data_IF_500701906668
#
_entry.id   IF_500701906668
#
_cell.length_a   1.000
_cell.length_b   1.000
_cell.length_c   1.000
_cell.angle_alpha   90.00
_cell.angle_beta   90.00
_cell.angle_gamma   90.00
#
_symmetry.space_group_name_H-M   'P 1'
#
loop_
_entity.id
_entity.type
_entity.pdbx_description
1 polymer ?
#
# COMPACT_ATOMS: atom_id res chain seq x y z
N UNK A 1 38.30 12.85 -26.10
CA UNK A 1 37.71 11.54 -25.57
C UNK A 1 36.92 11.99 -24.19
N UNK A 2 35.72 12.06 -24.50
CA UNK A 2 34.50 12.11 -23.45
C UNK A 2 34.72 10.80 -22.53
N UNK A 3 34.74 11.08 -21.21
CA UNK A 3 34.74 10.07 -20.28
C UNK A 3 33.14 10.82 -19.02
N UNK A 4 32.25 9.89 -19.83
CA UNK A 4 30.70 10.69 -19.08
C UNK A 4 30.78 9.77 -17.27
N UNK A 5 30.70 10.94 -16.50
CA UNK A 5 30.69 10.38 -15.00
C UNK A 5 28.94 10.39 -14.69
N UNK A 6 28.36 8.91 -14.47
CA UNK A 6 26.97 8.77 -13.78
C UNK A 6 26.98 9.31 -12.26
N UNK A 7 26.48 10.28 -12.22
CA UNK A 7 26.52 10.72 -10.87
C UNK A 7 25.34 9.84 -9.76
N UNK A 8 25.55 9.12 -9.17
CA UNK A 8 24.95 8.36 -7.99
C UNK A 8 23.44 9.19 -7.52
N UNK A 9 22.21 9.39 -7.72
CA UNK A 9 21.09 10.07 -6.66
C UNK A 9 21.42 9.25 -5.49
N UNK A 10 21.62 9.80 -4.56
CA UNK A 10 20.93 9.18 -3.23
C UNK A 10 19.63 9.30 -2.89
N UNK A 11 19.30 8.00 -2.55
CA UNK A 11 17.87 7.44 -2.06
C UNK A 11 18.10 8.28 -0.28
N UNK A 12 17.14 9.41 -0.34
CA UNK A 12 17.22 10.55 0.99
C UNK A 12 15.89 9.43 1.57
N UNK A 13 16.26 9.80 2.98
CA UNK A 13 14.78 9.08 4.17
C UNK A 13 14.76 10.03 4.46
N UNK A 14 13.97 11.27 4.06
CA UNK A 14 13.10 12.33 4.28
C UNK A 14 11.87 12.68 3.67
N UNK A 15 10.65 12.22 3.90
CA UNK A 15 9.60 13.04 3.81
C UNK A 15 9.57 14.14 4.02
N UNK A 16 9.19 15.56 3.32
CA UNK A 16 9.30 16.85 3.63
C UNK A 16 8.03 16.90 5.32
N UNK A 17 8.97 17.83 5.76
CA UNK A 17 7.63 18.30 7.26
C UNK A 17 6.89 19.10 7.37
N UNK A 18 5.78 18.94 7.51
CA UNK A 18 4.82 20.04 7.68
C UNK A 18 5.63 21.39 7.60
N UNK A 19 6.92 21.82 7.98
CA UNK A 19 7.09 23.14 8.06
C UNK A 19 7.35 23.86 6.39
N UNK A 20 7.78 23.08 5.97
CA UNK A 20 8.32 23.80 4.32
C UNK A 20 7.20 24.13 3.50
N UNK A 21 5.95 24.19 3.57
CA UNK A 21 5.06 24.23 2.81
C UNK A 21 4.39 25.72 2.78
N UNK A 22 5.09 26.26 3.30
CA UNK A 22 5.02 28.00 3.32
C UNK A 22 5.87 29.21 2.62
N UNK A 23 6.22 28.97 1.52
CA UNK A 23 6.49 30.19 0.86
C UNK A 23 7.00 29.49 -0.82
N UNK A 24 6.38 29.58 -1.64
CA UNK A 24 7.52 29.32 -2.71
C UNK A 24 5.71 29.53 -3.93
N UNK A 25 5.25 31.01 -3.95
CA UNK A 25 5.51 31.13 -5.37
C UNK A 25 5.92 31.11 -6.90
N UNK A 26 6.07 30.38 -7.68
CA UNK A 26 6.72 30.10 -9.11
C UNK A 26 6.19 30.40 -9.98
N UNK A 27 6.36 31.93 -10.75
CA UNK A 27 5.58 32.04 -11.69
C UNK A 27 6.55 31.09 -12.82
N UNK A 28 5.16 30.41 -13.92
CA UNK A 28 5.79 30.35 -15.08
C UNK A 28 6.36 31.11 -15.96
N UNK A 29 7.65 30.88 -16.63
CA UNK A 29 8.18 31.27 -17.63
C UNK A 29 7.75 30.52 -18.87
N UNK A 30 7.03 31.39 -19.97
CA UNK A 30 7.09 31.01 -21.37
C UNK A 30 8.21 31.22 -22.16
N UNK A 31 9.10 30.55 -22.74
CA UNK A 31 10.14 30.49 -23.67
C UNK A 31 9.21 30.14 -25.02
N UNK A 32 9.03 31.33 -25.80
CA UNK A 32 8.77 30.98 -27.82
C UNK A 32 10.33 31.18 -28.14
N UNK A 33 10.87 30.49 -28.78
CA UNK A 33 11.66 30.00 -29.40
C UNK A 33 11.06 30.80 -31.35
N UNK A 34 11.43 31.48 -31.73
CA UNK A 34 11.03 32.47 -32.75
C UNK A 34 12.51 32.12 -33.86
N UNK A 35 12.79 31.40 -34.60
CA UNK A 35 13.51 31.28 -35.55
C UNK A 35 13.49 30.93 -37.18
N UNK A 36 13.35 32.01 -38.06
CA UNK A 36 13.23 32.34 -39.04
C UNK A 36 13.76 32.73 -40.06
N UNK A 37 14.42 32.17 -41.41
CA UNK A 37 15.83 32.44 -41.60
C UNK A 37 15.90 33.62 -42.76
N UNK A 38 17.20 34.00 -43.53
CA UNK A 38 17.62 34.37 -44.59
C UNK A 38 19.32 34.56 -45.02
N UNK A 39 19.49 34.59 -46.08
CA UNK A 39 21.75 34.62 -46.11
C UNK A 39 22.17 35.64 -46.99
N UNK A 40 23.53 35.30 -47.24
CA UNK A 40 24.08 35.78 -48.10
C UNK A 40 25.17 35.02 -48.91
N UNK A 41 25.98 35.10 -49.87
CA UNK A 41 26.44 34.40 -50.71
C UNK A 41 27.96 34.77 -51.36
N UNK A 42 28.41 33.87 -51.73
CA UNK A 42 29.69 33.72 -52.81
C UNK A 42 31.19 33.49 -51.85
N UNK A 43 32.47 32.88 -52.58
CA UNK A 43 32.45 32.47 -53.78
C UNK A 43 33.83 32.01 -53.58
N UNK A 44 34.21 30.73 -54.55
CA UNK A 44 35.25 30.36 -54.94
C UNK A 44 35.42 29.12 -55.95
N UNK A 45 36.13 29.16 -56.97
CA UNK A 45 35.66 28.08 -58.70
C UNK A 45 37.07 26.53 -57.54
N UNK A 46 37.03 26.01 -58.15
CA UNK A 46 37.87 25.27 -59.48
C UNK A 46 37.72 23.40 -59.32
N UNK A 47 37.76 23.11 -60.55
CA UNK A 47 37.84 21.89 -61.53
C UNK A 47 37.04 20.67 -61.41
N UNK A 48 36.57 19.98 -62.92
CA UNK A 48 35.73 18.94 -63.29
C UNK A 48 36.68 18.20 -62.93
N UNK A 49 36.53 16.98 -62.53
CA UNK A 49 36.40 15.51 -62.30
C UNK A 49 35.73 14.81 -62.10
N UNK A 50 35.33 13.55 -62.50
CA UNK A 50 34.19 12.72 -63.03
C UNK A 50 33.46 12.34 -61.57
N UNK A 51 32.17 12.34 -61.99
CA UNK A 51 31.03 11.52 -61.24
C UNK A 51 30.11 10.60 -61.85
N UNK A 52 30.94 9.73 -61.89
CA UNK A 52 30.32 8.17 -62.09
C UNK A 52 28.97 7.99 -61.51
N UNK A 53 27.51 7.33 -62.72
CA UNK A 53 26.95 7.11 -62.60
C UNK A 53 26.48 6.28 -61.58
N UNK A 54 26.62 6.01 -60.65
CA UNK A 54 26.17 5.40 -59.31
C UNK A 54 24.65 4.94 -58.92
N UNK A 55 23.64 4.05 -60.32
CA UNK A 55 22.74 3.64 -59.51
C UNK A 55 22.40 3.04 -58.35
N UNK A 56 22.11 4.02 -57.48
CA UNK A 56 22.03 3.17 -56.30
C UNK A 56 20.84 2.05 -55.87
N UNK A 57 20.93 1.21 -55.94
CA UNK A 57 19.36 0.37 -55.54
C UNK A 57 18.85 0.48 -54.31
N UNK A 58 17.37 1.14 -54.37
CA UNK A 58 16.78 0.83 -53.26
C UNK A 58 16.68 -0.60 -52.12
N UNK A 59 17.80 -0.63 -51.60
CA UNK A 59 17.73 -1.32 -50.12
C UNK A 59 16.34 -1.16 -50.03
N UNK A 60 14.89 -2.01 -49.41
CA UNK A 60 13.71 -1.42 -48.57
C UNK A 60 14.46 -1.47 -46.80
N UNK A 61 14.83 -0.30 -46.31
CA UNK A 61 15.10 0.20 -45.21
C UNK A 61 13.98 -0.94 -44.22
N UNK A 62 14.59 -1.23 -43.50
CA UNK A 62 14.11 -2.16 -42.72
C UNK A 62 13.75 -1.42 -41.38
N UNK A 63 13.51 0.10 -41.19
CA UNK A 63 13.12 0.34 -40.33
C UNK A 63 12.43 -0.10 -39.20
N UNK A 64 13.40 -0.78 -38.30
CA UNK A 64 12.90 -2.09 -37.09
C UNK A 64 12.50 -0.14 -36.30
N UNK A 65 11.20 -0.31 -35.81
CA UNK A 65 10.67 1.25 -35.32
C UNK A 65 10.57 1.36 -34.40
N UNK A 66 12.06 1.77 -34.03
CA UNK A 66 12.57 2.42 -32.31
C UNK A 66 11.58 3.74 -31.63
N UNK A 67 10.84 4.15 -32.48
CA UNK A 67 9.60 4.80 -32.01
C UNK A 67 8.39 4.34 -31.54
N UNK A 68 8.36 3.14 -31.81
CA UNK A 68 7.05 2.26 -31.67
C UNK A 68 7.43 1.15 -30.47
N UNK A 69 8.43 1.17 -30.29
CA UNK A 69 9.40 0.21 -29.02
C UNK A 69 9.00 1.52 -27.46
N UNK A 70 9.04 2.32 -27.72
CA UNK A 70 9.51 3.83 -26.81
C UNK A 70 8.00 3.86 -26.73
N UNK A 71 7.08 4.33 -27.27
CA UNK A 71 5.76 4.28 -27.45
C UNK A 71 5.54 3.22 -26.72
N UNK A 72 5.49 1.47 -26.57
CA UNK A 72 5.18 0.60 -25.57
C UNK A 72 5.88 0.44 -24.70
N UNK A 73 6.65 1.05 -24.33
CA UNK A 73 7.60 0.99 -23.33
C UNK A 73 6.85 1.84 -21.97
N UNK A 74 6.59 2.85 -22.89
CA UNK A 74 5.55 3.90 -22.08
C UNK A 74 4.56 4.11 -21.65
N UNK A 75 3.56 3.33 -22.56
CA UNK A 75 2.36 2.84 -22.19
C UNK A 75 2.23 1.54 -21.10
N UNK A 76 3.35 0.76 -20.95
CA UNK A 76 3.40 -0.23 -20.18
C UNK A 76 3.63 0.36 -18.38
N UNK A 77 4.54 1.29 -18.83
CA UNK A 77 5.16 2.24 -17.86
C UNK A 77 3.94 2.82 -16.93
N UNK A 78 2.93 3.29 -17.84
CA UNK A 78 1.96 4.18 -17.46
C UNK A 78 0.73 2.73 -16.63
N UNK A 79 0.56 1.50 -17.25
CA UNK A 79 -0.51 0.92 -16.88
C UNK A 79 -0.05 -0.07 -15.50
N UNK A 80 1.93 -0.09 -15.58
CA UNK A 80 1.75 -0.69 -14.72
C UNK A 80 1.86 0.28 -13.39
N UNK A 81 2.36 1.36 -13.34
CA UNK A 81 2.05 2.64 -12.69
C UNK A 81 0.77 2.69 -12.23
N UNK A 82 -0.54 2.92 -13.21
CA UNK A 82 -1.88 2.74 -12.41
C UNK A 82 -2.77 1.67 -11.94
N UNK A 83 -1.83 -0.13 -12.10
CA UNK A 83 -1.75 -0.58 -10.93
C UNK A 83 -1.18 -0.72 -10.07
N UNK A 84 -0.39 -0.43 -9.90
CA UNK A 84 0.70 -0.18 -8.61
C UNK A 84 -0.42 0.69 -8.03
N UNK A 85 -1.35 1.75 -8.22
CA UNK A 85 -1.99 2.38 -7.73
C UNK A 85 -3.00 2.06 -6.92
N UNK A 86 -3.95 1.55 -7.70
CA UNK A 86 -5.16 0.41 -7.51
C UNK A 86 -5.15 -0.53 -6.76
N UNK A 87 -4.09 -1.74 -6.63
CA UNK A 87 -3.20 -1.91 -5.76
C UNK A 87 -3.81 -1.50 -4.25
N UNK A 88 -2.96 0.02 -3.93
CA UNK A 88 -3.27 0.52 -2.62
C UNK A 88 -2.18 -0.29 -2.28
N UNK A 89 -0.86 0.72 -2.40
CA UNK A 89 0.51 0.27 -1.94
C UNK A 89 0.75 -0.14 -0.37
N UNK A 90 0.29 0.74 0.14
CA UNK A 90 0.47 0.96 2.05
C UNK A 90 -0.63 -0.46 1.79
N UNK A 91 -1.42 -0.87 1.64
CA UNK A 91 -2.30 -1.85 2.59
C UNK A 91 -1.18 -3.47 1.99
N UNK A 92 -0.96 -2.94 0.83
CA UNK A 92 -0.36 -4.30 0.08
C UNK A 92 0.74 -4.67 0.93
N UNK A 93 2.27 -3.75 1.75
CA UNK A 93 3.20 -3.63 2.34
C UNK A 93 2.52 -4.32 3.96
N UNK A 94 1.78 -3.54 4.52
CA UNK A 94 1.13 -4.30 5.53
C UNK A 94 0.83 -5.47 5.39
N UNK A 95 -0.03 -5.93 4.40
CA UNK A 95 -0.19 -7.44 4.24
C UNK A 95 1.09 -8.20 4.16
N UNK A 96 1.90 -7.80 3.37
CA UNK A 96 3.39 -8.64 3.23
C UNK A 96 3.82 -8.64 4.84
N UNK A 97 4.08 -7.67 5.29
CA UNK A 97 4.70 -7.87 6.64
C UNK A 97 3.65 -8.52 7.72
N UNK A 98 2.77 -8.05 7.88
CA UNK A 98 1.81 -9.20 8.58
C UNK A 98 1.69 -10.72 8.40
N UNK A 99 1.66 -11.23 7.46
CA UNK A 99 1.47 -12.11 6.84
C UNK A 99 3.10 -12.60 7.32
N UNK A 100 3.81 -12.13 7.32
CA UNK A 100 5.72 -12.65 6.83
C UNK A 100 5.44 -12.84 8.43
N UNK A 101 5.16 -11.54 8.75
CA UNK A 101 5.42 -11.36 10.79
C UNK A 101 5.09 -12.58 11.30
N UNK A 102 3.44 -12.79 11.12
CA UNK A 102 2.73 -13.93 11.80
C UNK A 102 3.19 -15.29 11.12
N UNK A 103 3.66 -15.48 10.41
CA UNK A 103 4.33 -16.75 10.11
C UNK A 103 5.68 -17.33 10.45
N UNK A 104 6.21 -16.11 11.04
CA UNK A 104 7.95 -16.70 11.82
C UNK A 104 7.24 -17.21 13.42
N UNK A 105 5.95 -16.54 13.92
CA UNK A 105 5.39 -16.77 15.44
C UNK A 105 5.44 -18.27 15.95
N UNK A 106 5.15 -19.25 14.99
CA UNK A 106 5.12 -20.47 15.35
C UNK A 106 6.37 -21.46 14.88
N UNK A 107 7.27 -20.95 14.44
CA UNK A 107 8.94 -21.50 14.37
C UNK A 107 9.59 -21.69 15.85
N UNK A 108 10.08 -22.52 15.99
CA UNK A 108 11.04 -22.99 17.15
C UNK A 108 12.21 -22.80 17.11
N UNK A 109 12.71 -23.01 15.75
CA UNK A 109 14.51 -23.16 15.37
C UNK A 109 14.55 -22.90 14.08
N UNK A 110 15.65 -22.95 13.81
CA UNK A 110 16.19 -22.08 12.69
C UNK A 110 15.90 -23.61 11.80
N UNK A 111 16.24 -25.12 12.42
CA UNK A 111 15.59 -26.46 11.43
C UNK A 111 14.56 -26.35 11.17
N UNK A 112 13.59 -25.82 11.61
CA UNK A 112 12.11 -25.46 11.11
C UNK A 112 11.89 -24.68 9.43
N UNK A 113 13.43 -23.92 9.49
CA UNK A 113 13.54 -23.64 8.25
C UNK A 113 13.88 -24.61 6.85
N UNK A 114 12.42 -24.85 6.25
CA UNK A 114 12.39 -26.07 4.93
C UNK A 114 11.72 -25.41 3.95
N UNK A 115 12.13 -26.17 2.61
CA UNK A 115 11.59 -25.90 1.54
C UNK A 115 9.91 -25.71 2.00
N UNK A 116 9.22 -26.98 2.76
CA UNK A 116 7.65 -27.29 2.90
C UNK A 116 6.94 -25.66 3.31
N UNK A 117 8.25 -25.11 4.46
CA UNK A 117 7.77 -23.86 4.97
C UNK A 117 7.43 -22.87 4.40
N UNK A 118 8.63 -22.52 3.55
CA UNK A 118 8.84 -21.45 2.52
C UNK A 118 7.81 -21.47 1.63
N UNK A 119 7.49 -22.47 0.58
CA UNK A 119 5.85 -22.84 0.02
C UNK A 119 5.11 -22.54 0.32
N UNK A 120 4.54 -23.07 1.74
CA UNK A 120 3.17 -22.92 2.49
C UNK A 120 2.98 -21.19 2.93
N UNK A 121 4.13 -20.03 3.31
CA UNK A 121 4.00 -19.04 3.39
C UNK A 121 4.08 -18.26 2.11
N UNK A 122 4.75 -18.96 0.94
CA UNK A 122 4.21 -18.17 -0.48
C UNK A 122 3.08 -18.24 -0.61
N UNK A 123 2.44 -19.62 -0.46
CA UNK A 123 0.95 -19.66 -0.80
C UNK A 123 0.08 -19.05 0.10
N UNK A 124 0.30 -18.95 1.31
CA UNK A 124 -0.40 -17.97 2.00
C UNK A 124 -0.15 -16.35 1.73
N UNK A 125 1.05 -16.36 1.66
CA UNK A 125 1.14 -14.68 1.13
C UNK A 125 0.36 -14.02 -0.21
N UNK A 126 0.68 -14.95 -1.06
CA UNK A 126 -0.10 -14.59 -2.50
C UNK A 126 -1.17 -15.11 -2.92
N UNK A 127 -1.46 -15.84 -1.97
CA UNK A 127 -3.16 -15.87 -1.70
C UNK A 127 -3.85 -14.42 -1.13
N UNK A 128 -3.01 -14.07 0.45
CA UNK A 128 -3.73 -12.83 0.90
C UNK A 128 -3.57 -11.78 -0.29
N UNK A 129 -2.16 -11.54 -0.75
CA UNK A 129 -1.99 -10.35 -1.53
C UNK A 129 -3.14 -10.40 -2.81
N UNK A 130 -3.42 -11.44 -3.27
CA UNK A 130 -4.83 -11.40 -4.43
C UNK A 130 -6.08 -11.29 -3.74
N UNK A 131 -6.19 -11.52 -2.15
CA UNK A 131 -7.60 -11.05 -1.96
C UNK A 131 -7.48 -9.62 -1.33
N UNK A 132 -6.25 -9.06 -1.07
CA UNK A 132 -5.97 -7.38 -0.61
C UNK A 132 -6.49 -6.55 -2.04
N UNK A 133 -5.93 -7.22 -3.20
CA UNK A 133 -6.10 -6.34 -4.36
C UNK A 133 -7.67 -6.50 -4.80
N UNK A 134 -8.44 -7.90 -4.69
CA UNK A 134 -9.90 -7.98 -4.66
C UNK A 134 -10.45 -6.95 -3.72
N UNK A 135 -10.48 -6.81 -2.19
CA UNK A 135 -11.05 -6.29 -1.57
C UNK A 135 -10.99 -4.49 -1.91
N UNK A 136 -9.69 -4.19 -2.37
CA UNK A 136 -9.32 -2.56 -2.46
C UNK A 136 -9.81 -2.25 -3.91
N UNK A 137 -9.68 -2.79 -4.71
CA UNK A 137 -10.59 -3.28 -6.54
C UNK A 137 -11.79 -2.65 -6.55
N UNK A 138 -12.42 -3.75 -5.72
CA UNK A 138 -13.84 -3.87 -5.25
C UNK A 138 -14.38 -2.16 -4.58
N UNK A 139 -13.41 -1.83 -3.69
CA UNK A 139 -14.18 -0.84 -3.09
C UNK A 139 -14.41 0.60 -3.82
N UNK A 140 -12.41 0.84 -4.62
CA UNK A 140 -13.02 1.72 -5.89
C UNK A 140 -13.72 1.68 -7.05
N UNK A 141 -14.17 0.43 -7.39
CA UNK A 141 -15.26 -0.13 -8.07
C UNK A 141 -16.30 0.89 -7.72
N UNK A 142 -16.81 0.62 -7.12
CA UNK A 142 -18.39 1.30 -6.18
C UNK A 142 -17.80 2.60 -5.47
N UNK A 143 -17.06 2.98 -5.44
CA UNK A 143 -16.86 4.67 -4.71
C UNK A 143 -16.26 5.58 -5.96
N UNK A 144 -16.23 4.93 -7.02
CA UNK A 144 -15.64 6.01 -7.80
C UNK A 144 -16.06 7.25 -8.03
N UNK A 145 -16.99 7.84 -7.78
CA UNK A 145 -17.81 9.49 -7.59
C UNK A 145 -17.41 9.80 -5.96
N UNK A 146 -16.77 8.91 -5.17
CA UNK A 146 -16.47 9.18 -3.84
C UNK A 146 -15.00 9.73 -4.04
N UNK A 147 -14.57 8.54 -4.28
CA UNK A 147 -12.64 8.68 -4.81
C UNK A 147 -12.38 10.23 -5.93
N UNK A 148 -13.17 10.27 -6.77
CA UNK A 148 -13.18 11.40 -7.40
C UNK A 148 -12.79 13.08 -6.31
N UNK A 149 -13.67 12.78 -5.01
CA UNK A 149 -13.81 14.03 -3.99
C UNK A 149 -12.31 13.31 -3.11
N UNK A 150 -12.68 12.32 -2.54
CA UNK A 150 -10.90 12.12 -1.87
C UNK A 150 -10.02 11.84 -2.51
N UNK A 151 -9.64 11.04 -3.43
CA UNK A 151 -8.63 10.31 -3.64
C UNK A 151 -8.15 10.56 -5.35
N UNK A 152 -8.51 12.19 -5.92
CA UNK A 152 -8.38 11.70 -7.26
C UNK A 152 -7.58 11.05 -8.46
N UNK A 153 -6.72 10.64 -7.69
CA UNK A 153 -5.37 10.24 -8.30
C UNK A 153 -5.34 8.91 -8.55
N UNK A 154 -6.71 8.27 -8.24
CA UNK A 154 -6.91 6.61 -8.11
C UNK A 154 -6.98 6.24 -9.79
N UNK A 155 -6.31 4.96 -9.98
CA UNK A 155 -6.81 4.40 -11.80
C UNK A 155 -8.19 5.13 -11.85
N UNK A 156 -9.17 4.19 -11.29
CA UNK A 156 -10.72 4.50 -11.81
C UNK A 156 -11.90 5.67 -11.52
N UNK A 157 -10.95 6.27 -10.18
CA UNK A 157 -11.68 8.34 -10.06
C UNK A 157 -10.79 9.27 -11.08
N UNK A 158 -9.65 8.57 -11.91
CA UNK A 158 -9.03 9.92 -12.52
C UNK A 158 -9.57 9.27 -13.90
N UNK A 159 -10.03 8.31 -14.37
CA UNK A 159 -9.94 6.92 -15.54
C UNK A 159 -8.81 6.93 -16.33
N UNK A 160 -8.10 6.41 -15.22
CA UNK A 160 -6.88 6.08 -16.49
C UNK A 160 -7.30 4.07 -16.33
N UNK A 161 -7.83 4.03 -15.70
CA UNK A 161 -8.62 2.67 -15.68
C UNK A 161 -10.23 2.95 -16.23
N UNK A 162 -10.51 1.97 -17.12
CA UNK A 162 -11.93 1.70 -17.68
C UNK A 162 -12.62 0.96 -16.41
N UNK A 163 -14.17 0.98 -16.14
CA UNK A 163 -15.16 0.02 -15.23
C UNK A 163 -14.75 -1.57 -15.77
N UNK A 164 -14.39 -1.61 -16.88
CA UNK A 164 -14.18 -2.93 -17.46
C UNK A 164 -12.54 -3.43 -16.82
N UNK A 165 -11.84 -2.92 -17.47
CA UNK A 165 -10.82 -3.39 -16.75
C UNK A 165 -10.34 -3.68 -15.11
N UNK A 166 -11.33 -2.57 -14.69
CA UNK A 166 -11.28 -2.63 -12.75
C UNK A 166 -12.05 -4.01 -12.21
N UNK A 167 -13.16 -4.24 -13.11
CA UNK A 167 -14.12 -5.53 -12.83
C UNK A 167 -13.45 -6.66 -13.21
N UNK A 168 -12.53 -6.83 -14.41
CA UNK A 168 -11.92 -7.78 -14.82
C UNK A 168 -10.76 -7.96 -14.13
N UNK A 169 -10.04 -7.16 -13.40
CA UNK A 169 -8.96 -7.13 -12.67
C UNK A 169 -9.14 -7.67 -10.58
N UNK A 170 -10.44 -6.76 -10.21
CA UNK A 170 -11.20 -7.68 -9.15
C UNK A 170 -11.45 -9.27 -9.50
N UNK A 171 -12.20 -9.37 -10.59
CA UNK A 171 -12.60 -11.10 -10.82
C UNK A 171 -11.60 -11.94 -10.93
N UNK A 172 -10.60 -11.47 -11.43
CA UNK A 172 -9.13 -12.39 -11.38
C UNK A 172 -8.58 -12.46 -10.13
N UNK A 173 -8.17 -11.22 -9.49
CA UNK A 173 -7.68 -11.42 -8.28
C UNK A 173 -8.48 -12.50 -7.06
N UNK A 174 -9.35 -11.98 -7.17
CA UNK A 174 -10.79 -13.28 -6.34
C UNK A 174 -10.54 -14.87 -7.09
N UNK A 175 -10.21 -14.68 -8.02
CA UNK A 175 -10.52 -16.14 -8.33
C UNK A 175 -8.64 -16.98 -8.17
N UNK A 176 -7.86 -16.19 -8.71
CA UNK A 176 -6.59 -16.71 -7.97
C UNK A 176 -6.83 -16.87 -6.66
N UNK A 177 -7.26 -15.91 -5.78
CA UNK A 177 -6.78 -15.76 -4.51
C UNK A 177 -7.53 -17.47 -3.90
N UNK A 178 -8.91 -17.42 -4.09
CA UNK A 178 -9.69 -18.18 -3.69
C UNK A 178 -8.91 -19.95 -4.38
N UNK A 179 -8.64 -19.70 -5.61
CA UNK A 179 -7.85 -21.10 -6.31
C UNK A 179 -6.67 -21.10 -5.68
N UNK A 180 -5.67 -20.41 -4.94
CA UNK A 180 -4.39 -20.92 -4.15
C UNK A 180 -4.95 -21.22 -2.94
N UNK A 181 -6.60 -20.91 -2.47
CA UNK A 181 -6.90 -21.31 -1.41
C UNK A 181 -7.35 -22.36 -1.01
N UNK A 182 -8.00 -22.76 -2.64
CA UNK A 182 -8.62 -24.28 -2.62
C UNK A 182 -7.42 -25.35 -3.15
N UNK A 183 -6.47 -25.20 -3.16
CA UNK A 183 -4.95 -26.25 -4.08
C UNK A 183 -4.00 -26.26 -2.08
N UNK A 184 -4.10 -25.41 -1.53
CA UNK A 184 -3.82 -25.47 -0.61
C UNK A 184 -4.06 -26.45 0.52
N UNK A 185 -5.42 -26.69 0.58
CA UNK A 185 -6.46 -27.95 1.30
C UNK A 185 -6.17 -26.95 3.00
N UNK A 186 -5.58 -25.69 3.16
CA UNK A 186 -5.58 -25.86 4.39
C UNK A 186 -7.04 -24.73 4.65
N UNK A 187 -7.77 -25.51 5.91
CA UNK A 187 -8.85 -24.57 5.95
C UNK A 187 -8.71 -23.44 6.99
N UNK A 188 -7.44 -23.31 7.78
CA UNK A 188 -7.70 -21.49 8.43
C UNK A 188 -7.53 -20.81 7.10
N UNK A 189 -6.96 -21.17 6.30
CA UNK A 189 -5.90 -20.07 5.10
C UNK A 189 -7.32 -19.97 4.42
N UNK A 190 -8.61 -20.77 3.69
CA UNK A 190 -9.77 -20.91 3.21
C UNK A 190 -10.66 -20.02 4.02
N UNK A 191 -10.98 -20.32 5.25
CA UNK A 191 -11.66 -19.91 6.15
C UNK A 191 -10.94 -18.15 5.95
N UNK A 192 -9.82 -17.86 6.11
CA UNK A 192 -9.19 -16.29 6.38
C UNK A 192 -9.81 -15.69 4.67
N UNK A 193 -9.79 -16.58 3.53
CA UNK A 193 -9.98 -15.91 2.06
C UNK A 193 -11.90 -15.46 2.00
N UNK A 194 -12.75 -16.67 2.38
CA UNK A 194 -13.78 -16.69 2.25
C UNK A 194 -14.20 -15.60 3.37
N UNK A 195 -13.96 -15.31 4.62
CA UNK A 195 -14.35 -14.16 5.34
C UNK A 195 -14.03 -12.93 4.66
N UNK A 196 -13.09 -12.96 4.69
CA UNK A 196 -12.15 -11.67 3.80
C UNK A 196 -12.77 -10.86 2.65
N UNK A 197 -12.96 -12.06 1.61
CA UNK A 197 -14.55 -11.73 0.54
C UNK A 197 -15.68 -11.51 1.12
N UNK A 198 -16.40 -12.18 1.79
CA UNK A 198 -17.60 -11.60 2.75
C UNK A 198 -17.63 -10.44 3.15
N UNK A 199 -16.49 -10.03 3.74
CA UNK A 199 -16.76 -8.93 4.69
C UNK A 199 -16.06 -7.51 3.98
N UNK A 200 -15.68 -7.87 2.78
CA UNK A 200 -14.75 -6.85 1.55
C UNK A 200 -16.14 -6.93 0.72
N UNK A 201 -16.82 -7.63 0.41
CA UNK A 201 -18.10 -7.24 -0.75
C UNK A 201 -18.93 -6.34 0.53
N UNK A 202 -19.70 -7.17 1.13
CA UNK A 202 -20.94 -6.27 2.72
C UNK A 202 -19.86 -5.16 3.03
N UNK A 203 -18.62 -4.78 2.80
CA UNK A 203 -18.33 -3.20 3.27
C UNK A 203 -18.63 -3.02 2.04
N UNK A 204 -18.62 -2.99 0.75
CA UNK A 204 -18.62 -2.47 -0.76
C UNK A 204 -19.75 -2.28 -1.05
N UNK A 205 -20.44 -3.59 -1.54
CA UNK A 205 -21.66 -3.47 -2.56
C UNK A 205 -22.65 -2.82 -2.27
N UNK A 206 -23.01 -2.04 -3.29
CA UNK A 206 -24.38 -1.49 -3.04
C UNK A 206 -25.53 -1.86 -3.20
N UNK A 207 -25.70 -2.73 -2.61
CA UNK A 207 -27.10 -3.54 -2.22
C UNK A 207 -28.08 -3.38 -0.66
N UNK A 208 -29.25 -3.77 -0.78
CA UNK A 208 -29.63 -4.42 0.36
C UNK A 208 -29.25 -4.91 1.39
N UNK A 209 -28.75 -4.46 2.75
CA UNK A 209 -27.94 -5.45 3.74
C UNK A 209 -27.18 -5.74 3.74
N UNK A 210 -25.96 -4.71 2.87
CA UNK A 210 -24.89 -4.90 2.21
C UNK A 210 -24.09 -3.05 2.39
N UNK A 211 -23.01 -2.53 2.18
CA UNK A 211 -22.71 -1.55 1.86
C UNK A 211 -22.38 -0.97 3.85
N UNK A 212 -21.83 -2.10 4.22
CA UNK A 212 -21.45 -1.43 5.51
C UNK A 212 -20.76 -0.55 5.68
N UNK A 213 -19.78 -0.06 4.65
CA UNK A 213 -19.16 1.60 5.06
C UNK A 213 -19.92 2.67 5.50
N UNK A 214 -21.81 2.73 5.62
CA UNK A 214 -22.38 3.74 5.55
C UNK A 214 -22.46 3.53 7.29
N UNK A 215 -22.08 2.65 7.79
CA UNK A 215 -22.11 2.87 9.39
C UNK A 215 -20.95 2.22 9.81
N UNK A 216 -20.22 3.53 10.96
CA UNK A 216 -19.14 3.40 11.20
C UNK A 216 -18.93 1.81 11.88
N UNK A 217 -19.18 1.59 12.62
CA UNK A 217 -19.49 0.33 13.45
C UNK A 217 -18.96 -0.88 12.83
N UNK A 218 -19.66 -1.04 11.94
CA UNK A 218 -19.87 -2.27 11.05
C UNK A 218 -18.19 -2.05 9.55
N UNK A 219 -18.32 -0.69 9.80
CA UNK A 219 -16.77 -0.28 9.01
C UNK A 219 -15.61 -0.64 9.88
N UNK A 220 -15.75 -0.19 10.88
CA UNK A 220 -14.70 -0.65 11.64
C UNK A 220 -14.39 -2.18 11.65
N UNK A 221 -15.58 -2.84 12.09
CA UNK A 221 -15.72 -4.19 12.68
C UNK A 221 -14.95 -5.07 11.30
N UNK A 222 -15.16 -4.77 9.93
CA UNK A 222 -14.70 -5.42 8.69
C UNK A 222 -13.14 -5.58 8.84
N UNK A 223 -12.63 -4.01 8.94
CA UNK A 223 -11.38 -3.85 8.84
C UNK A 223 -10.87 -4.52 10.16
N UNK A 224 -11.33 -4.22 11.68
CA UNK A 224 -10.22 -5.15 12.36
C UNK A 224 -10.85 -6.39 12.22
N UNK A 225 -11.56 -7.15 11.83
CA UNK A 225 -11.74 -8.44 11.62
C UNK A 225 -10.52 -8.97 10.30
N UNK A 226 -10.57 -8.70 9.13
CA UNK A 226 -9.74 -8.96 8.64
C UNK A 226 -8.14 -8.73 8.66
N UNK A 227 -7.85 -7.58 9.04
CA UNK A 227 -6.60 -6.94 9.17
C UNK A 227 -6.03 -7.03 10.25
N UNK A 228 -6.84 -7.69 11.68
CA UNK A 228 -6.36 -8.03 12.77
C UNK A 228 -6.37 -9.47 13.16
N UNK A 229 -7.62 -10.08 12.93
CA UNK A 229 -7.68 -11.05 13.86
C UNK A 229 -7.82 -12.14 12.85
N UNK A 230 -8.16 -11.81 11.65
CA UNK A 230 -7.73 -12.81 10.44
C UNK A 230 -6.24 -13.17 10.07
N UNK A 231 -5.87 -12.28 10.02
CA UNK A 231 -4.43 -12.17 9.39
C UNK A 231 -3.27 -12.44 11.01
N UNK A 232 -3.96 -12.24 12.32
CA UNK A 232 -2.96 -12.87 13.37
C UNK A 232 -3.12 -14.70 13.77
N UNK A 233 -4.51 -14.68 13.75
CA UNK A 233 -5.35 -16.37 14.16
C UNK A 233 -5.15 -17.34 12.84
N UNK A 234 -5.50 -16.61 11.55
CA UNK A 234 -5.94 -17.46 10.90
C UNK A 234 -4.67 -18.03 10.00
N UNK A 235 -3.91 -17.37 9.88
CA UNK A 235 -1.96 -17.26 9.11
C UNK A 235 -1.38 -17.71 10.12
N UNK A 236 -0.89 -17.88 11.56
CA UNK A 236 -0.55 -18.22 12.30
C UNK A 236 -0.99 -20.08 12.32
N UNK A 237 -2.28 -20.21 12.43
CA UNK A 237 -3.31 -21.33 12.45
C UNK A 237 -2.17 -22.62 11.21
N UNK A 238 -2.74 -21.72 9.97
CA UNK A 238 -1.93 -22.10 8.76
C UNK A 238 -0.61 -23.13 8.95
N UNK A 239 0.33 -22.05 9.19
CA UNK A 239 1.27 -22.36 9.46
C UNK A 239 1.55 -23.66 10.80
N UNK A 240 1.34 -23.28 11.67
CA UNK A 240 1.36 -23.91 12.86
C UNK A 240 0.55 -25.92 12.72
N UNK A 241 -0.56 -25.53 12.27
CA UNK A 241 -1.22 -27.15 11.95
C UNK A 241 -1.02 -27.22 10.01
N UNK A 242 -1.44 -26.40 9.56
CA UNK A 242 -1.22 -27.03 8.01
C UNK A 242 0.28 -27.15 7.66
N UNK A 243 1.38 -26.59 7.50
CA UNK A 243 2.35 -26.49 7.63
C UNK A 243 3.64 -27.40 7.74
N UNK A 244 3.36 -26.98 9.39
CA UNK A 244 4.14 -27.41 10.11
C UNK A 244 4.10 -28.66 10.87
N UNK A 245 2.61 -29.29 10.71
CA UNK A 245 1.85 -30.26 11.68
C UNK A 245 1.98 -30.31 12.77
N UNK A 246 2.08 -29.05 13.62
CA UNK A 246 1.97 -29.42 14.73
C UNK A 246 0.50 -29.11 15.46
N UNK A 247 -0.10 -29.44 16.48
CA UNK A 247 -1.33 -29.24 17.37
C UNK A 247 -1.29 -27.73 17.26
N UNK A 248 -2.74 -27.40 17.31
CA UNK A 248 -2.97 -25.41 17.72
C UNK A 248 -2.74 -25.42 19.14
N UNK A 249 -2.00 -24.63 19.46
CA UNK A 249 -1.60 -24.13 20.40
C UNK A 249 -0.63 -22.48 20.35
N UNK A 250 -2.30 -21.59 20.66
CA UNK A 250 -1.60 -20.25 20.54
C UNK A 250 -0.55 -19.90 21.63
N UNK A 251 0.50 -18.90 21.03
CA UNK A 251 1.40 -18.43 22.10
C UNK A 251 0.83 -17.37 22.73
N UNK A 252 1.93 -16.85 23.48
CA UNK A 252 1.93 -15.81 24.22
C UNK A 252 1.76 -14.62 23.10
N UNK A 253 2.80 -15.00 22.53
CA UNK A 253 3.16 -13.68 21.37
C UNK A 253 1.71 -13.56 20.29
N UNK A 254 1.49 -14.65 19.80
CA UNK A 254 0.10 -14.34 18.78
C UNK A 254 -1.30 -14.23 19.53
N UNK A 255 -1.41 -14.07 20.35
CA UNK A 255 -2.71 -13.57 21.62
C UNK A 255 -2.09 -11.67 21.55
N UNK A 256 -0.88 -11.39 22.12
CA UNK A 256 -0.39 -10.61 22.68
C UNK A 256 -0.50 -9.40 20.94
N UNK A 257 0.26 -9.80 19.67
CA UNK A 257 -0.16 -9.42 18.71
C UNK A 257 -1.49 -9.25 18.10
N UNK A 258 -2.67 -10.34 18.39
CA UNK A 258 -3.97 -9.79 18.34
C UNK A 258 -4.46 -8.98 18.89
N UNK A 259 -4.31 -8.82 20.19
CA UNK A 259 -4.89 -7.91 20.98
C UNK A 259 -4.45 -6.38 20.40
N UNK A 260 -3.08 -6.19 20.12
CA UNK A 260 -2.49 -4.99 20.00
C UNK A 260 -2.92 -4.59 18.31
N UNK A 261 -2.74 -5.60 17.56
CA UNK A 261 -3.30 -5.43 16.28
C UNK A 261 -4.89 -4.76 16.38
N UNK A 262 -5.32 -5.42 16.60
CA UNK A 262 -7.22 -4.86 17.00
C UNK A 262 -7.03 -3.47 17.49
N UNK A 263 -6.24 -3.05 18.20
CA UNK A 263 -6.20 -1.67 18.94
C UNK A 263 -5.18 -0.56 17.62
N UNK A 264 -4.73 -1.33 16.97
CA UNK A 264 -4.29 -0.22 15.40
C UNK A 264 -5.10 -0.72 14.67
N UNK A 265 -5.61 -1.72 14.21
CA UNK A 265 -6.58 -1.65 13.21
C UNK A 265 -7.66 -1.24 13.30
N UNK A 266 -8.41 -0.32 14.64
CA UNK A 266 -9.08 0.29 14.65
C UNK A 266 -9.24 1.43 14.79
N UNK A 267 -7.71 1.86 14.68
CA UNK A 267 -7.18 3.13 14.64
C UNK A 267 -6.72 3.84 13.18
N UNK A 268 -6.23 2.40 11.75
CA UNK A 268 -6.16 2.75 10.82
C UNK A 268 -7.66 2.94 10.14
N UNK A 269 -9.04 2.08 10.77
CA UNK A 269 -10.25 1.99 10.55
C UNK A 269 -10.63 3.82 10.67
N UNK A 270 -10.62 4.35 11.64
CA UNK A 270 -10.86 5.81 12.12
C UNK A 270 -9.92 6.64 11.29
N UNK A 271 -8.75 6.48 10.99
CA UNK A 271 -7.71 7.66 10.67
C UNK A 271 -8.33 7.82 9.39
N UNK A 272 -8.43 6.82 8.77
CA UNK A 272 -8.76 6.16 6.60
C UNK A 272 -9.54 7.81 6.24
N UNK A 273 -10.90 7.78 7.74
CA UNK A 273 -11.77 8.65 7.55
C UNK A 273 -11.75 9.76 7.81
N UNK A 274 -10.82 10.28 7.90
CA UNK A 274 -10.28 12.01 8.75
C UNK A 274 -9.80 12.58 7.40
N UNK A 275 -9.35 12.11 6.39
CA UNK A 275 -8.61 12.89 4.52
C UNK A 275 -9.91 12.89 3.52
N UNK A 276 -10.50 11.04 4.13
CA UNK A 276 -11.87 11.05 3.59
C UNK A 276 -13.22 11.97 3.45
N UNK A 277 -13.44 12.88 4.27
CA UNK A 277 -14.27 13.18 5.58
C UNK A 277 -15.07 14.07 4.23
N UNK A 278 -15.08 14.88 3.34
CA UNK A 278 -15.39 15.32 2.63
C UNK A 278 -16.26 14.56 1.36
N UNK A 279 -15.75 13.52 0.95
CA UNK A 279 -16.73 12.52 0.19
C UNK A 279 -17.82 11.94 0.54
N UNK A 280 -17.53 11.49 2.14
CA UNK A 280 -17.89 10.76 2.47
C UNK A 280 -19.60 11.45 3.04
N UNK A 281 -19.06 12.83 3.50
CA UNK A 281 -20.12 13.83 3.57
C UNK A 281 -21.03 13.88 2.82
N UNK A 282 -20.49 14.02 1.27
CA UNK A 282 -21.09 14.56 0.03
C UNK A 282 -21.95 13.30 -0.62
N UNK A 283 -21.61 12.47 0.10
CA UNK A 283 -22.37 10.83 -0.19
C UNK A 283 -22.93 10.17 0.78
N UNK A 284 -23.41 11.22 1.57
CA UNK A 284 -24.39 10.38 3.06
C UNK A 284 -23.59 9.21 3.59
N UNK A 285 -22.44 9.01 3.24
CA UNK A 285 -21.55 8.32 4.84
C UNK A 285 -21.31 8.75 5.58
N UNK A 286 -22.09 8.33 6.61
CA UNK A 286 -22.18 8.63 7.90
C UNK A 286 -20.97 8.69 8.88
N UNK A 287 -19.42 8.78 8.72
CA UNK A 287 -18.16 8.33 9.15
C UNK A 287 -17.68 8.90 10.42
N UNK A 288 -17.32 7.95 11.35
CA UNK A 288 -17.06 9.09 12.93
C UNK A 288 -16.62 10.16 12.58
N UNK A 289 -15.59 10.51 11.10
CA UNK A 289 -15.09 12.11 11.17
C UNK A 289 -16.40 12.74 10.79
N UNK A 290 -16.95 12.43 9.86
CA UNK A 290 -18.60 12.97 9.43
C UNK A 290 -19.34 13.42 10.89
N UNK A 291 -19.66 12.83 11.78
CA UNK A 291 -20.30 12.75 12.39
C UNK A 291 -20.01 13.76 14.01
N UNK A 292 -18.49 13.67 14.50
CA UNK A 292 -17.89 14.07 15.70
C UNK A 292 -16.98 15.27 14.73
N UNK A 293 -16.39 15.43 13.59
CA UNK A 293 -15.76 16.15 13.59
C UNK A 293 -13.83 15.58 13.62
N UNK A 294 -12.92 15.62 12.04
CA UNK A 294 -11.95 15.18 11.84
C UNK A 294 -11.06 15.62 13.50
N UNK A 295 -10.52 16.37 14.36
CA UNK A 295 -10.20 17.11 15.13
C UNK A 295 -10.61 15.94 16.39
N UNK A 296 -11.65 16.02 16.49
CA UNK A 296 -12.20 14.85 17.95
C UNK A 296 -11.85 13.59 17.57
N UNK A 297 -11.74 13.06 16.26
CA UNK A 297 -11.27 11.57 16.03
C UNK A 297 -9.89 11.01 15.63
N UNK A 298 -9.56 12.25 15.14
CA UNK A 298 -7.79 12.61 15.44
C UNK A 298 -7.17 12.22 17.05
N UNK A 299 -7.47 13.59 18.21
CA UNK A 299 -7.52 12.95 19.21
C UNK A 299 -7.52 11.25 20.10
N UNK A 300 -8.85 10.95 19.70
CA UNK A 300 -9.41 9.77 19.94
C UNK A 300 -8.18 8.63 19.56
N UNK A 301 -8.13 8.67 17.98
CA UNK A 301 -6.79 7.72 17.45
C UNK A 301 -5.32 7.69 18.06
N UNK A 302 -4.78 9.20 17.94
CA UNK A 302 -3.47 9.38 19.32
C UNK A 302 -3.84 8.75 20.81
N UNK A 303 -5.15 9.08 21.10
CA UNK A 303 -4.50 8.44 22.70
C UNK A 303 -4.52 6.83 22.77
N UNK A 304 -6.07 6.49 21.57
CA UNK A 304 -5.89 4.49 21.80
C UNK A 304 -4.76 4.26 20.97
N UNK A 305 -3.65 4.68 20.75
CA UNK A 305 -2.80 4.52 19.98
C UNK A 305 -1.43 4.19 21.23
N UNK A 306 -1.34 5.32 21.84
CA UNK A 306 -0.71 6.08 23.19
C UNK A 306 -0.97 5.22 24.11
N UNK A 307 -2.20 4.44 24.22
CA UNK A 307 -2.68 3.57 25.59
C UNK A 307 -2.34 2.09 25.15
N UNK A 308 -2.33 1.95 23.64
CA UNK A 308 -1.76 0.30 23.09
C UNK A 308 -0.49 0.49 23.75
N UNK A 309 0.17 1.25 23.17
CA UNK A 309 1.83 1.38 23.38
C UNK A 309 2.38 0.92 24.86
N UNK A 310 1.57 2.00 25.30
CA UNK A 310 1.39 1.93 27.31
C UNK A 310 1.43 0.35 27.97
N UNK A 311 0.41 0.25 27.17
CA UNK A 311 0.02 -1.19 27.99
C UNK A 311 1.24 -2.44 27.06
N UNK A 312 1.52 -2.43 25.90
CA UNK A 312 2.85 -3.07 25.17
C UNK A 312 4.04 -3.18 26.24
N UNK A 313 4.01 -1.77 26.82
CA UNK A 313 5.11 -1.66 27.17
C UNK A 313 5.45 -2.26 28.70
N UNK A 314 3.89 -2.07 29.42
CA UNK A 314 3.67 -2.87 30.50
C UNK A 314 4.27 -4.53 30.80
N UNK A 315 3.31 -5.04 29.61
CA UNK A 315 3.00 -6.66 29.26
C UNK A 315 4.76 -7.16 28.87
N UNK A 316 5.57 -5.96 28.19
CA UNK A 316 7.04 -6.44 27.92
C UNK A 316 7.85 -6.73 29.20
N UNK A 317 7.69 -5.07 29.95
CA UNK A 317 8.21 -4.99 31.42
C UNK A 317 7.78 -6.15 32.32
N UNK A 318 6.58 -7.28 32.27
CA UNK A 318 6.62 -8.14 32.94
C UNK A 318 7.02 -9.25 32.31
N UNK A 319 7.68 -9.62 31.17
CA UNK A 319 8.55 -10.53 30.44
C UNK A 319 9.73 -11.12 31.57
N UNK A 320 9.86 -12.46 31.31
CA UNK A 320 10.69 -12.87 32.41
C UNK A 320 12.35 -12.77 31.60
N UNK A 321 11.73 -12.86 30.18
CA UNK A 321 13.17 -12.94 29.64
C UNK A 321 13.64 -11.74 29.60
N UNK A 322 14.74 -11.19 29.64
CA UNK A 322 15.43 -10.29 29.33
C UNK A 322 15.55 -9.89 27.97
N UNK A 323 16.03 -10.67 26.84
CA UNK A 323 16.02 -10.14 25.12
C UNK A 323 14.48 -9.56 24.86
N UNK A 324 13.44 -10.76 25.18
CA UNK A 324 11.94 -10.21 24.65
C UNK A 324 11.29 -8.66 25.38
N UNK A 325 11.77 -8.39 27.24
CA UNK A 325 11.63 -7.50 27.58
C UNK A 325 12.15 -6.18 27.47
N UNK A 326 13.41 -6.53 26.90
CA UNK A 326 14.32 -5.46 25.89
C UNK A 326 13.50 -4.83 24.68
N UNK A 327 13.31 -5.90 23.95
CA UNK A 327 12.71 -5.75 22.61
C UNK A 327 11.04 -5.52 22.63
N UNK A 328 10.77 -5.46 23.62
CA UNK A 328 9.00 -5.11 23.66
C UNK A 328 9.19 -3.63 24.56
N UNK A 329 9.88 -3.53 25.12
CA UNK A 329 9.96 -2.37 26.15
C UNK A 329 10.55 -1.08 25.38
N UNK A 330 12.01 -0.97 24.46
CA UNK A 330 12.42 -0.67 24.01
C UNK A 330 11.59 -0.04 22.93
N UNK A 331 11.51 -1.27 22.16
CA UNK A 331 10.72 -1.36 20.48
C UNK A 331 9.18 -0.18 20.89
N UNK A 332 8.33 -0.64 21.22
CA UNK A 332 7.15 0.06 21.86
C UNK A 332 7.60 1.44 22.54
N UNK A 333 8.58 1.59 23.10
CA UNK A 333 8.73 3.16 23.63
C UNK A 333 9.49 4.14 22.54
N UNK A 334 9.97 3.23 21.89
CA UNK A 334 10.87 4.64 20.78
C UNK A 334 9.31 4.93 20.02
N UNK A 335 8.48 3.70 19.20
CA UNK A 335 7.34 4.36 18.64
C UNK A 335 6.55 4.95 19.07
N UNK A 336 6.42 5.17 20.06
CA UNK A 336 5.78 5.41 21.39
C UNK A 336 6.19 7.07 21.35
N UNK A 337 7.25 7.43 21.55
CA UNK A 337 8.16 8.09 21.39
C UNK A 337 8.23 9.23 20.20
N UNK A 338 7.96 8.48 18.85
CA UNK A 338 8.00 8.99 17.35
C UNK A 338 7.07 9.54 16.98
N UNK A 339 5.86 8.97 17.43
CA UNK A 339 4.15 9.04 17.35
C UNK A 339 3.49 10.50 18.02
N UNK A 340 4.26 10.35 19.58
CA UNK A 340 3.83 11.97 20.31
C UNK A 340 4.54 12.92 19.69
N UNK A 341 5.83 12.54 19.34
CA UNK A 341 6.32 13.97 19.16
C UNK A 341 6.10 14.72 17.90
N UNK A 342 5.31 13.47 16.70
CA UNK A 342 5.13 13.43 15.24
C UNK A 342 3.81 14.54 15.15
N UNK A 343 2.66 13.69 16.43
CA UNK A 343 1.28 14.24 16.82
C UNK A 343 1.61 15.76 17.41
N UNK A 344 2.74 15.64 18.29
CA UNK A 344 2.89 17.16 18.76
C UNK A 344 2.82 18.59 17.39
N UNK A 345 3.18 18.00 16.22
CA UNK A 345 3.79 18.77 15.19
C UNK A 345 2.38 19.07 14.17
N UNK A 346 1.92 18.28 14.29
CA UNK A 346 0.51 17.85 13.38
C UNK A 346 -0.77 18.71 13.43
N UNK A 347 -0.60 19.62 12.27
CA UNK A 347 -2.16 20.57 12.58
C UNK A 347 -3.14 19.76 11.49
N UNK A 348 -4.25 19.56 11.99
CA UNK A 348 -4.89 19.12 11.09
C UNK A 348 -5.76 20.21 10.52
N UNK A 349 -6.11 21.02 11.13
CA UNK A 349 -6.48 22.34 10.05
C UNK A 349 -6.20 22.10 8.50
N UNK A 350 -4.64 22.23 8.56
CA UNK A 350 -3.69 21.92 7.47
C UNK A 350 -3.93 20.96 6.31
N UNK A 351 -5.03 20.58 5.63
CA UNK A 351 -5.42 19.41 4.81
C UNK A 351 -3.99 18.84 4.29
N UNK A 352 -3.21 19.66 3.29
CA UNK A 352 -2.00 18.50 2.99
C UNK A 352 -1.18 18.06 3.73
N UNK A 353 -1.20 17.96 5.25
CA UNK A 353 -0.77 17.06 6.21
C UNK A 353 -1.33 16.10 6.81
N UNK A 354 -2.68 16.08 6.38
CA UNK A 354 -3.82 14.81 6.77
C UNK A 354 -3.14 13.88 6.13
N UNK A 355 -2.61 13.40 4.39
CA UNK A 355 -2.43 11.82 4.25
C UNK A 355 -0.85 11.61 4.24
N UNK A 356 -0.28 12.86 4.13
CA UNK A 356 1.03 12.14 4.87
C UNK A 356 1.27 12.12 6.13
N UNK A 357 0.27 12.54 6.95
CA UNK A 357 0.11 11.88 8.36
C UNK A 357 -0.78 10.33 8.57
N UNK A 358 -1.53 10.00 8.14
CA UNK A 358 -2.41 8.95 8.10
C UNK A 358 -1.01 7.86 7.19
N UNK A 359 -0.54 8.20 6.46
CA UNK A 359 0.63 7.26 5.42
C UNK A 359 2.13 6.86 6.88
N UNK A 360 1.89 7.77 7.92
CA UNK A 360 3.20 7.57 8.82
C UNK A 360 2.34 7.03 9.83
N UNK A 361 0.80 6.68 10.10
CA UNK A 361 0.11 5.81 11.01
C UNK A 361 0.23 4.67 10.13
N UNK A 362 0.45 4.06 9.05
CA UNK A 362 0.90 3.03 8.46
C UNK A 362 2.15 2.29 8.63
N UNK A 363 3.02 3.76 8.60
CA UNK A 363 4.61 3.36 9.02
C UNK A 363 4.74 2.75 10.32
N UNK A 364 4.10 2.98 11.42
CA UNK A 364 3.97 2.57 12.53
C UNK A 364 3.68 1.28 12.45
N UNK A 365 2.74 0.87 11.86
CA UNK A 365 1.81 -0.24 11.43
C UNK A 365 2.84 -1.04 11.33
N UNK A 366 3.32 -0.83 9.98
CA UNK A 366 4.79 -1.56 9.48
C UNK A 366 6.31 -2.16 10.60
N UNK A 367 6.28 -1.08 11.36
CA UNK A 367 7.17 -1.29 12.11
C UNK A 367 7.12 -2.16 13.11
N UNK A 368 5.58 -2.43 13.87
CA UNK A 368 4.76 -3.63 14.69
C UNK A 368 5.20 -5.03 14.49
N UNK A 369 4.89 -5.07 13.40
CA UNK A 369 5.19 -6.49 12.41
C UNK A 369 6.38 -6.95 12.22
N UNK A 370 7.21 -5.92 12.39
CA UNK A 370 9.00 -6.47 12.56
C UNK A 370 9.49 -6.28 13.65
N UNK A 371 8.50 -5.95 14.88
CA UNK A 371 9.17 -6.08 16.32
C UNK A 371 8.39 -7.41 16.49
N UNK A 372 7.04 -7.36 16.49
CA UNK A 372 6.50 -9.23 16.99
C UNK A 372 6.95 -9.94 16.80
N UNK A 373 7.67 -10.58 15.93
CA UNK A 373 8.42 -12.18 15.71
C UNK A 373 9.46 -12.12 16.99
N UNK A 374 9.92 -10.90 17.19
CA UNK A 374 10.93 -11.39 18.77
C UNK A 374 10.38 -10.58 20.20
N UNK A 375 8.97 -10.63 20.19
CA UNK A 375 8.02 -10.88 21.64
C UNK A 375 7.92 -11.54 22.66
#
# INVERSE_FOLDING_TARGET
>A
MARFGLGARKFSWTGPSCVEASAGHRQRQVICLNMCPRPTEKQCRHSSVFKLRCNAATHPQHNFNIDQFEEIGIEVTKKLRAFYWFCRPHTIIGTILGITSVSLLPMKSLDDLSVTVLLGFLEALASAVCMNIYVVGLNQLFDIEIDKVNKPTLPLASGEFSVTTGVSLVGAFLVMSISIGIRSKSAPLMCALLVSFLLGSAYSIDLPLLRWKRHPFLAASCILVVRAILVQLAFFTHMQQHVLKRPFAPTRSVVFATLFMCCFSAVIALFKDIPDVDGDRDFGIQSLSVRLGQQKVYRLCINMLMTAYTAAILVGASSPNLYQKITTVFGHGLLAFVLWHRARQFDIANKTCITPFYMFIWKLFYAEYLVIPFM
#
